data_IF_672699488006
#
_entry.id   IF_672699488006
#
_cell.length_a   1.000
_cell.length_b   1.000
_cell.length_c   1.000
_cell.angle_alpha   90.00
_cell.angle_beta   90.00
_cell.angle_gamma   90.00
#
_symmetry.space_group_name_H-M   'P 1'
#
loop_
_entity.id
_entity.type
_entity.pdbx_description
1 polymer ?
#
# COMPACT_ATOMS: atom_id res chain seq x y z
N UNK A 1 -3.88 11.65 5.42
CA UNK A 1 -3.59 10.17 5.27
C UNK A 1 -2.53 9.99 4.80
N UNK A 2 -1.53 8.97 5.14
CA UNK A 2 -0.10 8.80 4.49
C UNK A 2 -0.75 7.74 3.38
N UNK A 3 0.38 7.75 2.56
CA UNK A 3 0.37 7.01 1.26
C UNK A 3 0.86 5.75 1.34
N UNK A 4 0.25 4.62 0.46
CA UNK A 4 0.81 3.33 0.62
C UNK A 4 1.98 3.60 0.17
N UNK A 5 3.29 4.41 -0.24
CA UNK A 5 4.64 4.21 -0.71
C UNK A 5 5.15 4.86 0.58
N UNK A 6 4.85 6.11 0.97
CA UNK A 6 4.95 7.06 2.77
C UNK A 6 4.85 5.70 3.54
N UNK A 7 3.76 4.95 3.67
CA UNK A 7 3.85 4.06 5.01
C UNK A 7 4.79 2.54 4.43
N UNK A 8 4.91 2.56 3.60
CA UNK A 8 5.49 1.02 3.29
C UNK A 8 7.25 1.82 3.76
N UNK A 9 7.79 3.02 3.31
CA UNK A 9 8.77 3.76 3.43
C UNK A 9 8.89 4.02 4.55
N UNK A 10 8.35 3.98 5.87
CA UNK A 10 8.36 3.78 7.05
C UNK A 10 9.07 2.71 7.51
N UNK A 11 7.78 1.82 7.49
CA UNK A 11 8.01 0.44 7.74
C UNK A 11 9.00 -0.46 7.60
N UNK A 12 10.08 0.50 6.53
CA UNK A 12 11.32 -0.05 5.76
C UNK A 12 12.56 0.62 6.79
N UNK A 13 12.49 1.51 6.84
CA UNK A 13 13.38 2.98 7.05
C UNK A 13 13.99 3.40 6.01
N UNK A 14 13.56 3.26 5.20
CA UNK A 14 14.00 4.00 3.81
C UNK A 14 13.28 4.99 2.96
N UNK A 15 13.74 5.67 2.22
CA UNK A 15 13.17 7.03 1.35
C UNK A 15 12.17 6.41 0.43
N UNK A 16 10.80 7.26 0.33
CA UNK A 16 9.73 6.92 -0.33
C UNK A 16 10.34 6.81 -1.98
N UNK A 17 11.00 8.00 -2.18
CA UNK A 17 11.33 7.27 -3.73
C UNK A 17 12.04 5.81 -4.14
N UNK A 18 12.31 5.35 -3.11
CA UNK A 18 13.39 3.75 -3.14
C UNK A 18 11.96 2.76 -3.67
N UNK A 19 11.03 3.13 -2.56
CA UNK A 19 10.05 2.27 -2.25
C UNK A 19 9.26 2.48 -3.92
N UNK A 20 9.09 3.75 -4.46
CA UNK A 20 8.29 4.78 -5.35
C UNK A 20 8.93 3.78 -7.23
N UNK A 21 10.38 3.95 -6.88
CA UNK A 21 11.06 3.09 -7.71
C UNK A 21 10.76 1.90 -7.89
N UNK A 22 10.75 0.70 -6.75
CA UNK A 22 10.98 -0.95 -6.33
C UNK A 22 9.18 -0.91 -6.69
N UNK A 23 8.18 -0.39 -6.61
CA UNK A 23 6.90 -0.40 -7.13
C UNK A 23 6.40 -0.39 -9.00
N UNK A 24 6.88 0.45 -9.37
CA UNK A 24 7.52 0.66 -10.50
C UNK A 24 7.72 -0.62 -11.52
N UNK A 25 8.59 -1.16 -10.63
CA UNK A 25 9.45 -2.18 -11.58
C UNK A 25 8.48 -3.63 -11.39
N UNK A 26 7.70 -4.06 -10.07
CA UNK A 26 7.43 -5.11 -9.37
C UNK A 26 5.61 -4.49 -10.14
N UNK A 27 5.18 -3.54 -10.55
CA UNK A 27 4.19 -3.26 -11.87
C UNK A 27 4.52 -3.63 -12.81
N UNK A 28 5.41 -3.42 -13.54
CA UNK A 28 6.49 -3.52 -15.01
C UNK A 28 6.23 -4.80 -15.12
N UNK A 29 6.01 -6.01 -14.22
CA UNK A 29 6.09 -7.32 -13.93
C UNK A 29 7.86 -7.94 -13.40
N UNK A 30 8.26 -7.23 -13.22
CA UNK A 30 9.86 -7.42 -12.70
C UNK A 30 9.53 -8.45 -11.34
N UNK A 31 10.43 -9.31 -11.12
CA UNK A 31 10.10 -10.21 -9.92
C UNK A 31 11.41 -9.43 -9.05
N UNK A 32 11.05 -9.68 -7.40
CA UNK A 32 12.14 -9.32 -6.59
C UNK A 32 13.59 -9.89 -6.71
N UNK A 33 13.68 -10.92 -7.00
CA UNK A 33 15.25 -11.65 -7.50
C UNK A 33 15.77 -11.18 -8.56
N UNK A 34 14.96 -10.52 -9.42
CA UNK A 34 15.70 -9.65 -10.45
C UNK A 34 16.01 -8.51 -10.37
N UNK A 35 15.04 -7.93 -9.50
CA UNK A 35 15.24 -6.47 -9.12
C UNK A 35 16.50 -6.58 -8.01
N UNK A 36 16.48 -7.30 -7.36
CA UNK A 36 17.60 -6.97 -5.91
C UNK A 36 18.87 -7.52 -6.88
N UNK A 37 19.06 -8.35 -7.98
CA UNK A 37 20.34 -8.63 -8.40
C UNK A 37 20.61 -7.74 -10.01
N UNK A 38 19.52 -7.42 -10.75
CA UNK A 38 19.62 -6.43 -11.90
C UNK A 38 19.54 -4.72 -11.58
N UNK A 39 18.46 -4.44 -10.28
CA UNK A 39 18.19 -3.26 -10.56
C UNK A 39 18.82 -2.37 -9.28
N UNK A 40 18.95 -2.97 -8.44
CA UNK A 40 19.94 -2.43 -6.87
C UNK A 40 19.96 -0.85 -7.08
N UNK A 41 20.69 -0.51 -8.27
CA UNK A 41 21.19 0.74 -8.26
C UNK A 41 19.71 1.59 -8.35
N UNK A 42 18.81 1.34 -9.50
CA UNK A 42 17.70 2.23 -9.14
C UNK A 42 16.95 2.43 -8.31
N UNK A 43 16.97 1.30 -7.63
CA UNK A 43 16.09 0.87 -6.27
C UNK A 43 16.76 1.92 -5.04
N UNK A 44 18.24 2.50 -5.40
CA UNK A 44 18.80 3.05 -3.99
C UNK A 44 19.35 2.35 -3.43
N UNK A 45 19.46 1.16 -3.61
CA UNK A 45 20.47 -0.11 -2.68
C UNK A 45 19.35 -0.96 -2.30
N UNK A 46 17.49 -1.37 -2.24
CA UNK A 46 16.95 -2.32 -1.74
C UNK A 46 17.52 -3.56 -1.53
N UNK A 47 17.80 -4.30 -0.88
CA UNK A 47 18.04 -5.68 -0.74
C UNK A 47 16.94 -6.52 -1.04
N UNK A 48 16.97 -7.74 -1.08
CA UNK A 48 16.13 -9.13 -1.41
C UNK A 48 14.71 -9.04 -0.27
N UNK A 49 15.64 -9.05 1.21
CA UNK A 49 14.75 -8.87 2.51
C UNK A 49 13.70 -7.84 2.05
N UNK A 50 13.85 -6.72 1.94
CA UNK A 50 13.07 -5.35 1.87
C UNK A 50 12.30 -5.27 1.03
N UNK A 51 12.98 -5.64 -0.47
CA UNK A 51 11.93 -6.27 -1.44
C UNK A 51 10.65 -7.09 -1.14
N UNK A 52 11.18 -8.33 -0.99
CA UNK A 52 9.87 -9.08 -0.60
C UNK A 52 9.14 -8.70 0.47
N UNK A 53 9.32 -7.84 1.52
CA UNK A 53 8.76 -7.34 2.43
C UNK A 53 7.59 -5.94 1.78
N UNK A 54 8.33 -4.98 1.04
CA UNK A 54 7.91 -4.18 -0.12
C UNK A 54 6.74 -4.91 -0.83
N UNK A 55 7.15 -6.20 -1.37
CA UNK A 55 6.28 -6.84 -2.38
C UNK A 55 4.80 -7.18 -1.58
N UNK A 56 4.91 -8.07 -0.31
CA UNK A 56 3.93 -8.59 0.42
C UNK A 56 3.33 -7.52 1.08
N UNK A 57 4.24 -6.47 1.16
CA UNK A 57 3.14 -5.45 1.77
C UNK A 57 2.18 -4.39 1.14
N UNK A 58 3.09 -3.86 -0.28
CA UNK A 58 2.36 -3.62 -0.92
C UNK A 58 0.87 -4.14 -1.58
N UNK A 59 0.97 -5.24 -1.26
CA UNK A 59 -0.16 -6.25 -1.88
C UNK A 59 -1.45 -5.93 -0.82
N UNK A 60 -1.12 -6.31 0.65
CA UNK A 60 -2.00 -6.71 1.67
C UNK A 60 -2.21 -4.35 1.76
N UNK A 61 -2.06 -3.32 1.74
CA UNK A 61 -2.56 -2.30 1.53
C UNK A 61 -2.97 -2.19 0.32
N UNK A 62 -2.69 -2.62 -0.49
CA UNK A 62 -3.66 -2.32 -1.80
C UNK A 62 -4.80 -3.11 -2.19
N UNK A 63 -4.92 -4.29 -1.27
CA UNK A 63 -6.45 -4.67 -0.89
C UNK A 63 -7.22 -4.20 0.20
N UNK A 64 -6.16 -3.25 1.34
CA UNK A 64 -7.32 -2.61 1.97
C UNK A 64 -7.58 -1.20 1.61
N UNK A 65 -7.05 -0.59 0.36
CA UNK A 65 -7.48 0.24 -0.36
C UNK A 65 -8.50 -0.09 -1.25
N UNK A 66 -8.43 -1.22 -1.47
CA UNK A 66 -9.64 -1.29 -2.76
C UNK A 66 -11.06 -1.68 -1.84
N UNK A 67 -10.66 -2.66 -0.59
CA UNK A 67 -11.99 -3.04 0.27
C UNK A 67 -12.44 -1.55 1.30
N UNK A 68 -11.80 -0.52 1.17
CA UNK A 68 -11.90 0.84 1.87
C UNK A 68 -13.42 1.40 0.80
N UNK A 69 -12.60 1.56 -0.50
CA UNK A 69 -13.28 1.88 -1.83
C UNK A 69 -14.82 1.44 -1.81
N UNK A 70 -14.46 0.13 -1.25
CA UNK A 70 -15.96 -1.04 -1.80
C UNK A 70 -17.18 -0.72 -0.42
N UNK A 71 -16.47 -0.50 0.73
CA UNK A 71 -17.08 -0.11 1.83
C UNK A 71 -17.92 1.28 1.65
N UNK A 72 -17.16 2.51 1.38
CA UNK A 72 -17.63 4.21 0.85
C UNK A 72 -18.55 3.92 -0.26
N UNK A 73 -18.41 3.12 -1.23
CA UNK A 73 -19.53 3.04 -2.13
C UNK A 73 -20.65 2.36 -1.75
N UNK A 74 -20.54 1.57 -1.12
CA UNK A 74 -21.88 0.56 -0.29
C UNK A 74 -22.66 1.79 0.51
N UNK A 75 -21.83 2.14 1.60
CA UNK A 75 -22.58 3.17 2.88
C UNK A 75 -23.32 4.61 1.60
N UNK A 76 -22.17 5.35 0.44
CA UNK A 76 -22.99 6.12 -0.48
C UNK A 76 -24.48 5.86 -1.05
N UNK A 77 -24.16 4.52 -1.63
CA UNK A 77 -25.28 3.86 -2.19
C UNK A 77 -26.51 3.59 -1.28
N UNK A 78 -26.24 3.49 -0.32
CA UNK A 78 -27.72 3.34 0.82
C UNK A 78 -28.11 4.59 0.90
N UNK A 79 -27.06 6.01 1.00
CA UNK A 79 -27.50 7.43 1.40
C UNK A 79 -27.23 7.20 2.76
N UNK A 80 -26.42 6.66 3.15
CA UNK A 80 -25.55 6.42 5.03
C UNK A 80 -24.64 7.57 5.08
N UNK A 81 -23.81 7.82 4.08
CA UNK A 81 -22.43 8.53 3.96
C UNK A 81 -22.51 9.82 4.57
N UNK A 82 -22.39 9.71 6.27
CA UNK A 82 -21.98 10.86 6.35
C UNK A 82 -20.38 11.41 6.57
N UNK A 83 -20.40 12.97 7.03
CA UNK A 83 -18.45 12.82 7.08
C UNK A 83 -18.20 12.39 8.26
N UNK A 84 -18.80 12.05 9.67
CA UNK A 84 -17.91 11.20 10.75
C UNK A 84 -17.19 9.79 10.01
N UNK A 85 -18.86 9.23 9.21
CA UNK A 85 -18.19 7.61 9.00
C UNK A 85 -17.39 7.65 7.66
N UNK A 86 -17.56 8.40 7.26
CA UNK A 86 -16.34 8.88 6.36
C UNK A 86 -15.07 8.89 6.63
N UNK A 87 -14.92 9.56 7.45
CA UNK A 87 -13.57 9.81 8.52
C UNK A 87 -12.99 8.43 8.66
N UNK A 88 -14.19 7.74 9.26
CA UNK A 88 -13.98 6.48 9.84
C UNK A 88 -13.59 5.33 9.19
N UNK A 89 -14.27 5.59 7.95
CA UNK A 89 -13.42 4.38 6.80
C UNK A 89 -12.26 4.76 6.02
N UNK A 90 -11.94 6.12 6.38
CA UNK A 90 -10.82 6.84 5.51
C UNK A 90 -9.56 6.58 6.67
N UNK A 91 -9.73 6.34 8.53
CA UNK A 91 -8.97 5.84 8.99
C UNK A 91 -8.94 4.72 9.75
N UNK A 92 -9.92 3.86 8.99
CA UNK A 92 -9.30 2.18 9.40
C UNK A 92 -7.91 1.89 8.74
N UNK A 93 -7.21 1.41 9.49
CA UNK A 93 -5.72 0.91 9.59
C UNK A 93 -5.86 -0.70 8.90
N UNK A 94 -6.78 -1.60 9.69
CA UNK A 94 -6.65 -2.62 9.32
C UNK A 94 -8.77 -2.98 8.68
N UNK A 95 -8.35 -4.48 7.86
CA UNK A 95 -9.14 -4.98 7.29
C UNK A 95 -10.78 -5.13 8.69
N UNK A 96 -10.38 -5.69 9.61
CA UNK A 96 -11.32 -5.62 10.20
C UNK A 96 -11.70 -4.56 10.89
N UNK A 97 -11.22 -2.90 11.20
CA UNK A 97 -11.43 -2.01 11.58
C UNK A 97 -12.74 -1.61 10.39
N UNK A 98 -12.67 -1.76 9.19
CA UNK A 98 -13.56 -1.62 7.94
C UNK A 98 -14.56 -2.79 7.88
N UNK A 99 -14.55 -3.81 8.40
CA UNK A 99 -15.56 -4.55 8.57
C UNK A 99 -16.78 -4.15 9.60
N UNK A 100 -15.96 -3.48 10.63
CA UNK A 100 -16.91 -3.30 11.79
C UNK A 100 -17.62 -2.28 11.78
N UNK A 101 -17.55 -0.99 10.77
CA UNK A 101 -18.06 0.36 10.28
C UNK A 101 -19.35 0.00 9.72
#
# INVERSE_FOLDING_TARGET
>A
MQSILSRIATELAVQEQQVATAVALLDEGSTVPFIARYRKEKTGGLDDTQLRYLETRLGSLRELEKRRETVLNSIREQGKLSADLEQQVLQAQTRTELEDI
#
